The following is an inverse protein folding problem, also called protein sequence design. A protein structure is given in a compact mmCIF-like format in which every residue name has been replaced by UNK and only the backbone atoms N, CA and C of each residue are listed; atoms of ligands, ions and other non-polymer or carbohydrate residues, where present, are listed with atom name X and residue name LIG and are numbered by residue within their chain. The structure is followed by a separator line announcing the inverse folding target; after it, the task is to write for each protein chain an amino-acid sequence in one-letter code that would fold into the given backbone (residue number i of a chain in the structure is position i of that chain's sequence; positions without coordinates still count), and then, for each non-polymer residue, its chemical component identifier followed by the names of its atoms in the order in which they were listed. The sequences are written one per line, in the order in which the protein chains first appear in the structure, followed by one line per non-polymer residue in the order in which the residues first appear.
data_IF_285359431219
#
_entry.id   IF_285359431219
#
_cell.length_a   1.000
_cell.length_b   1.000
_cell.length_c   1.000
_cell.angle_alpha   90.00
_cell.angle_beta   90.00
_cell.angle_gamma   90.00
#
_symmetry.space_group_name_H-M   'P 1'
#
loop_
_entity.id
_entity.type
_entity.pdbx_description
1 polymer ?
#
# COMPACT_ATOMS: atom_id res chain seq x y z
N UNK A 1 -8.57 -12.36 13.04
CA UNK A 1 -8.38 -11.14 12.25
C UNK A 1 -9.37 -10.78 11.75
N UNK A 2 -10.32 -10.51 11.40
CA UNK A 2 -11.67 -10.85 10.57
C UNK A 2 -10.95 -9.20 9.10
N UNK A 3 -11.66 -10.04 7.75
CA UNK A 3 -10.90 -9.42 6.82
C UNK A 3 -10.96 -8.02 6.68
N UNK A 4 -11.98 -7.03 7.41
CA UNK A 4 -12.60 -5.99 8.01
C UNK A 4 -11.40 -5.11 8.51
N UNK A 5 -10.39 -5.90 10.00
CA UNK A 5 -9.45 -5.15 10.30
C UNK A 5 -8.40 -5.19 9.73
N UNK A 6 -8.45 -6.36 8.61
CA UNK A 6 -6.97 -6.15 7.85
C UNK A 6 -6.72 -4.67 6.57
N UNK A 7 -8.25 -4.85 6.12
CA UNK A 7 -8.65 -3.73 5.50
C UNK A 7 -8.71 -2.60 6.01
N UNK A 8 -8.91 -2.30 7.35
CA UNK A 8 -8.74 -1.23 8.15
C UNK A 8 -7.59 -0.98 8.57
N UNK A 9 -6.68 -1.58 8.88
CA UNK A 9 -4.79 -1.56 9.48
C UNK A 9 -4.38 -1.36 7.82
N UNK A 10 -5.04 -1.61 6.69
CA UNK A 10 -4.31 -1.25 5.57
C UNK A 10 -4.51 0.64 5.01
N UNK A 11 -5.66 1.24 5.42
CA UNK A 11 -6.56 2.08 5.49
C UNK A 11 -5.96 2.74 6.46
N UNK A 12 -5.62 2.59 7.72
CA UNK A 12 -5.15 3.29 8.99
C UNK A 12 -3.54 3.61 8.90
N UNK A 13 -3.05 2.09 8.38
CA UNK A 13 -1.37 2.12 8.36
C UNK A 13 -1.00 3.14 7.11
N UNK A 14 -1.65 2.95 5.88
CA UNK A 14 -1.46 3.76 5.21
C UNK A 14 -1.06 5.22 5.03
N UNK A 15 -2.38 5.91 5.99
CA UNK A 15 -2.13 7.51 6.45
C UNK A 15 -0.68 8.06 7.07
N UNK A 16 -0.11 7.02 7.96
CA UNK A 16 1.25 8.02 8.27
C UNK A 16 2.21 8.09 6.93
N UNK A 17 2.02 6.98 5.90
CA UNK A 17 3.07 7.06 5.20
C UNK A 17 3.10 7.92 3.96
N UNK A 18 1.61 8.25 3.69
CA UNK A 18 0.91 9.43 2.68
C UNK A 18 1.45 10.59 2.99
N UNK A 19 1.73 10.72 4.51
CA UNK A 19 2.22 11.85 5.05
C UNK A 19 3.84 11.83 5.02
N UNK A 20 4.28 10.88 5.06
CA UNK A 20 5.91 10.47 5.51
C UNK A 20 6.67 10.95 4.64
N UNK A 21 6.61 11.36 3.48
CA UNK A 21 7.39 12.28 2.40
C UNK A 21 7.43 13.83 2.46
N UNK A 22 6.10 14.10 3.14
CA UNK A 22 6.21 15.13 3.27
C UNK A 22 7.14 15.98 4.67
N UNK A 23 7.43 14.45 5.74
CA UNK A 23 8.21 15.14 6.46
C UNK A 23 9.44 14.44 6.39
N UNK A 24 9.99 13.70 6.01
CA UNK A 24 11.51 13.70 4.92
C UNK A 24 11.69 14.93 4.10
N UNK A 25 10.80 15.97 3.85
CA UNK A 25 11.37 17.12 2.78
C UNK A 25 11.58 18.10 4.00
N UNK A 26 10.16 18.04 5.37
CA UNK A 26 10.62 19.04 6.47
C UNK A 26 12.04 19.09 7.06
N UNK A 27 12.52 17.35 7.37
CA UNK A 27 13.46 17.28 8.43
C UNK A 27 14.85 17.66 8.22
N UNK A 28 15.44 18.07 7.01
CA UNK A 28 17.02 18.33 6.96
C UNK A 28 16.54 20.05 6.17
N UNK A 29 15.85 20.43 6.28
CA UNK A 29 16.03 21.26 4.99
C UNK A 29 16.03 21.49 3.33
N UNK A 30 15.57 22.47 2.71
CA UNK A 30 15.58 21.86 1.64
C UNK A 30 16.63 22.41 1.33
N UNK A 31 17.44 21.00 0.54
CA UNK A 31 18.50 21.03 -0.32
C UNK A 31 18.36 21.19 -1.77
N UNK A 32 18.34 22.06 -2.70
CA UNK A 32 18.36 22.19 -3.74
C UNK A 32 19.00 21.23 -4.52
N UNK A 33 20.10 20.45 -3.80
CA UNK A 33 20.64 19.90 -4.96
C UNK A 33 20.19 18.70 -5.51
N UNK A 34 20.36 18.23 -6.91
CA UNK A 34 19.52 17.61 -7.53
C UNK A 34 19.86 15.68 -6.65
N UNK A 35 21.02 15.49 -6.95
CA UNK A 35 21.82 14.20 -5.75
C UNK A 35 20.69 14.10 -5.17
N UNK A 36 20.66 15.17 -4.08
CA UNK A 36 20.02 14.79 -2.30
C UNK A 36 18.54 14.92 -2.66
N UNK A 37 18.29 15.88 -3.61
CA UNK A 37 16.52 15.58 -4.19
C UNK A 37 16.10 13.91 -4.80
N UNK A 38 16.82 13.61 -5.89
CA UNK A 38 16.86 12.21 -6.21
C UNK A 38 16.53 10.88 -4.96
N UNK A 39 17.99 11.12 -4.04
CA UNK A 39 17.97 10.28 -2.69
C UNK A 39 16.71 10.16 -1.95
N UNK A 40 16.21 11.25 -1.41
CA UNK A 40 15.44 11.60 -0.46
C UNK A 40 13.71 10.66 -1.62
N UNK A 41 13.39 11.10 -2.89
CA UNK A 41 12.49 10.74 -3.54
C UNK A 41 12.75 9.22 -3.60
N UNK A 42 13.81 8.57 -3.90
CA UNK A 42 13.93 6.87 -3.63
C UNK A 42 13.56 6.61 -2.63
N UNK A 43 13.87 6.96 -1.60
CA UNK A 43 13.73 6.40 -0.02
C UNK A 43 12.29 6.25 0.09
N UNK A 44 11.10 7.28 -0.37
CA UNK A 44 9.71 7.48 -0.10
C UNK A 44 9.28 6.34 -0.91
N UNK A 45 9.82 6.26 -2.33
CA UNK A 45 9.55 5.53 -3.76
C UNK A 45 9.42 3.64 -2.47
N UNK A 46 10.72 3.81 -1.85
CA UNK A 46 11.27 2.02 -1.67
C UNK A 46 10.23 2.09 -0.04
N UNK A 47 10.10 3.20 0.75
CA UNK A 47 9.02 3.34 1.79
C UNK A 47 7.92 2.51 1.31
N UNK A 48 7.04 3.58 0.62
CA UNK A 48 5.66 3.12 -0.30
C UNK A 48 5.81 1.51 -0.53
N UNK A 49 6.69 1.93 -1.50
CA UNK A 49 6.90 0.24 -1.98
C UNK A 49 6.53 -0.74 -0.91
N UNK A 50 6.94 -0.67 0.18
CA UNK A 50 7.20 -1.67 1.28
C UNK A 50 5.66 -2.21 2.02
N UNK A 51 5.27 -0.89 2.23
CA UNK A 51 3.69 -0.40 2.76
C UNK A 51 3.04 -0.97 2.04
N UNK A 52 2.69 -0.94 0.58
CA UNK A 52 1.87 -1.61 -0.02
C UNK A 52 2.21 -3.34 -0.43
N UNK A 53 3.30 -3.29 -0.64
CA UNK A 53 3.96 -4.95 -0.68
C UNK A 53 3.26 -5.96 0.45
N UNK A 54 3.95 -5.69 2.28
CA UNK A 54 3.86 -5.93 2.94
C UNK A 54 2.32 -6.32 3.12
N UNK A 55 1.39 -4.81 2.91
CA UNK A 55 -0.15 -5.35 3.03
C UNK A 55 -0.58 -6.32 1.85
N UNK A 56 -0.26 -6.32 1.09
CA UNK A 56 -0.59 -7.49 0.25
C UNK A 56 -0.19 -8.81 0.35
N UNK A 57 0.92 -8.64 1.05
CA UNK A 57 1.18 -10.34 1.59
C UNK A 57 0.50 -10.28 2.27
N UNK A 58 0.24 -9.56 3.45
CA UNK A 58 -0.29 -10.69 4.80
C UNK A 58 -1.68 -10.44 4.01
N UNK A 59 -2.43 -9.72 3.22
CA UNK A 59 -3.88 -10.41 2.63
C UNK A 59 -3.87 -11.36 1.75
N UNK A 60 -3.22 -11.56 1.52
CA UNK A 60 -3.05 -13.14 0.56
C UNK A 60 -2.22 -14.48 1.72
N UNK A 61 -1.74 -13.86 2.72
CA UNK A 61 -1.24 -14.71 3.93
C UNK A 61 -2.79 -14.95 4.41
N UNK A 62 -3.61 -14.08 4.97
CA UNK A 62 -4.60 -14.36 5.46
C UNK A 62 -5.59 -15.21 4.27
N UNK A 63 -6.32 -15.09 3.28
CA UNK A 63 -6.99 -15.80 2.01
C UNK A 63 -6.41 -17.28 1.65
N UNK A 64 -4.87 -17.07 2.13
CA UNK A 64 -4.16 -18.23 2.03
C UNK A 64 -4.56 -19.44 3.22
N UNK A 65 -4.36 -18.82 4.35
CA UNK A 65 -4.89 -19.74 5.86
C UNK A 65 -6.32 -19.85 5.47
N UNK A 66 -7.44 -19.22 4.96
CA UNK A 66 -9.05 -19.51 4.79
C UNK A 66 -8.84 -20.69 4.06
N UNK A 67 -8.20 -20.29 2.83
CA UNK A 67 -8.84 -21.47 1.32
C UNK A 67 -8.16 -22.56 1.93
N UNK A 68 -7.01 -22.42 2.53
CA UNK A 68 -6.31 -24.03 3.38
C UNK A 68 -7.54 -24.75 3.88
N UNK A 69 -8.59 -24.03 4.61
CA UNK A 69 -9.29 -24.24 5.22
C UNK A 69 -10.69 -24.80 4.65
N UNK A 70 -10.86 -24.37 3.49
CA UNK A 70 -11.95 -24.85 2.62
C UNK A 70 -12.18 -26.10 2.15
N UNK A 71 -10.82 -26.08 2.03
CA UNK A 71 -10.89 -27.83 1.69
C UNK A 71 -10.67 -29.15 2.93
N UNK A 72 -11.70 -29.65 3.28
CA UNK A 72 -12.11 -30.14 4.43
C UNK A 72 -11.80 -31.51 4.69
N UNK A 73 -11.61 -32.04 3.89
CA UNK A 73 -10.99 -33.48 3.28
C UNK A 73 -10.14 -33.35 3.27
N UNK A 74 -8.96 -32.37 2.52
CA UNK A 74 -7.35 -32.14 2.11
C UNK A 74 -7.13 -32.99 1.02
N UNK A 75 -8.22 -33.34 -0.04
CA UNK A 75 -8.31 -34.15 -1.01
C UNK A 75 -7.62 -32.76 -2.43
N UNK A 76 -6.90 -31.65 -1.87
CA UNK A 76 -6.74 -30.73 -2.95
C UNK A 76 -7.35 -29.95 -4.05
N UNK A 77 -9.01 -30.33 -4.04
CA UNK A 77 -10.45 -30.47 -4.79
C UNK A 77 -11.32 -29.83 -4.23
N UNK A 78 -12.23 -29.10 -4.67
CA UNK A 78 -13.45 -28.55 -3.47
C UNK A 78 -14.69 -28.79 -4.54
N UNK A 79 -15.25 -29.63 -3.35
CA UNK A 79 -16.58 -30.51 -3.48
C UNK A 79 -17.53 -29.37 -3.45
N UNK A 80 -18.70 -29.79 -4.70
CA UNK A 80 -20.14 -29.38 -4.31
C UNK A 80 -21.06 -29.54 -2.49
N UNK A 81 -20.25 -30.60 -2.16
CA UNK A 81 -20.94 -30.87 -0.95
C UNK A 81 -20.15 -29.64 0.34
N UNK A 82 -19.32 -29.47 0.07
CA UNK A 82 -18.15 -28.77 0.90
C UNK A 82 -18.50 -27.58 0.34
N UNK A 83 -18.84 -26.77 -0.64
CA UNK A 83 -19.29 -25.42 -0.78
C UNK A 83 -20.18 -25.43 -0.17
N UNK A 84 -21.26 -25.83 -0.04
CA UNK A 84 -22.46 -26.15 0.83
C UNK A 84 -22.58 -25.79 2.36
N UNK A 85 -21.81 -26.22 2.43
CA UNK A 85 -21.31 -26.25 4.05
C UNK A 85 -20.13 -24.53 4.49
N UNK A 86 -20.09 -23.83 3.33
CA UNK A 86 -19.33 -22.30 4.23
C UNK A 86 -19.83 -21.63 4.36
N UNK A 87 -19.79 -21.00 5.30
CA UNK A 87 -20.00 -19.41 5.61
C UNK A 87 -19.87 -18.42 4.33
N UNK A 88 -20.91 -17.42 4.54
CA UNK A 88 -20.77 -16.12 3.75
C UNK A 88 -19.41 -15.36 3.39
N UNK A 89 -18.47 -15.42 4.77
CA UNK A 89 -16.90 -14.92 5.08
C UNK A 89 -16.34 -15.65 4.26
N UNK A 90 -16.56 -17.14 3.96
CA UNK A 90 -15.37 -18.30 3.41
C UNK A 90 -16.04 -18.43 1.80
N UNK A 91 -16.77 -17.84 1.68
CA UNK A 91 -17.22 -17.88 0.34
C UNK A 91 -16.93 -16.54 -0.65
N UNK A 92 -16.93 -15.22 0.05
CA UNK A 92 -16.24 -14.15 0.19
C UNK A 92 -14.99 -14.02 -0.12
N UNK A 93 -14.06 -14.83 0.71
CA UNK A 93 -12.65 -14.90 0.77
C UNK A 93 -12.26 -15.83 -0.41
N UNK A 94 -13.14 -16.89 -1.20
CA UNK A 94 -12.88 -17.89 -2.28
C UNK A 94 -12.85 -17.10 -3.16
N UNK A 95 -14.08 -15.99 -3.23
CA UNK A 95 -14.39 -15.11 -4.35
C UNK A 95 -13.06 -14.04 -4.66
N UNK A 96 -12.91 -13.29 -4.03
CA UNK A 96 -11.65 -12.93 -3.22
C UNK A 96 -10.01 -13.42 -3.86
N UNK A 97 -10.24 -14.37 -3.54
CA UNK A 97 -8.99 -15.26 -4.04
C UNK A 97 -8.58 -15.87 -5.34
N UNK A 98 -10.01 -15.90 -6.28
CA UNK A 98 -10.26 -16.00 -7.35
C UNK A 98 -10.02 -14.47 -8.63
N UNK A 99 -10.67 -13.74 -7.87
CA UNK A 99 -10.35 -12.55 -8.12
C UNK A 99 -9.18 -11.77 -8.73
N UNK A 100 -8.39 -11.81 -7.17
CA UNK A 100 -7.05 -11.62 -7.20
C UNK A 100 -5.98 -12.72 -8.18
N UNK A 101 -6.27 -13.68 -8.80
CA UNK A 101 -5.58 -14.70 -9.61
C UNK A 101 -5.01 -15.54 -8.90
N UNK A 102 -5.24 -15.63 -7.57
CA UNK A 102 -4.67 -16.58 -6.85
C UNK A 102 -3.70 -16.14 -5.80
N UNK A 103 -2.84 -15.17 -6.06
CA UNK A 103 -1.77 -14.60 -5.41
C UNK A 103 -1.57 -13.53 -5.63
N UNK A 104 -2.53 -12.64 -6.38
CA UNK A 104 -2.35 -10.64 -6.58
C UNK A 104 -1.34 -10.46 -7.50
N UNK A 105 -1.11 -11.11 -8.17
CA UNK A 105 0.70 -11.26 -8.94
C UNK A 105 0.41 -10.01 -9.52
N UNK A 106 -0.94 -9.39 -10.36
CA UNK A 106 -0.87 -8.39 -10.82
C UNK A 106 -0.80 -6.97 -9.85
N UNK A 107 -1.15 -7.31 -8.66
CA UNK A 107 -1.05 -6.20 -7.95
C UNK A 107 0.19 -6.03 -7.18
N UNK A 108 1.07 -7.10 -7.12
CA UNK A 108 2.70 -6.81 -6.51
C UNK A 108 3.33 -6.30 -7.96
N UNK A 109 2.81 -6.56 -9.03
CA UNK A 109 3.37 -5.99 -10.59
C UNK A 109 3.27 -4.80 -10.85
N UNK A 110 2.30 -4.10 -10.69
CA UNK A 110 1.71 -2.62 -10.28
C UNK A 110 2.30 -1.97 -9.22
N UNK A 111 2.05 -2.40 -8.47
CA UNK A 111 2.59 -1.37 -6.58
C UNK A 111 4.30 -0.68 -7.04
N UNK A 112 5.31 -1.17 -7.82
CA UNK A 112 5.97 -0.29 -7.13
C UNK A 112 5.79 0.91 -8.54
N UNK A 113 5.01 0.68 -9.55
CA UNK A 113 4.54 1.84 -10.36
C UNK A 113 3.76 3.14 -9.84
N UNK A 114 2.89 2.09 -9.06
CA UNK A 114 2.00 3.37 -7.96
C UNK A 114 2.67 3.87 -6.79
N UNK A 115 3.54 3.26 -6.42
CA UNK A 115 4.39 3.59 -5.34
C UNK A 115 5.42 4.55 -5.88
N UNK A 116 5.94 4.69 -6.92
CA UNK A 116 6.53 5.65 -7.94
C UNK A 116 5.89 7.12 -8.18
N UNK A 117 4.32 6.32 -8.74
CA UNK A 117 3.45 7.49 -9.12
C UNK A 117 2.96 8.48 -8.31
N UNK A 118 2.82 8.14 -6.78
CA UNK A 118 2.14 8.80 -5.82
C UNK A 118 3.21 9.64 -5.39
N UNK A 119 4.54 8.93 -5.01
CA UNK A 119 6.14 9.73 -4.41
C UNK A 119 6.13 10.75 -5.30
N UNK A 120 5.64 10.58 -6.40
CA UNK A 120 6.24 11.84 -7.53
C UNK A 120 5.28 13.08 -7.09
N UNK A 121 4.21 12.66 -7.33
CA UNK A 121 2.65 13.57 -6.86
C UNK A 121 2.95 13.81 -5.37
N UNK A 122 3.23 13.56 -4.56
CA UNK A 122 3.31 14.41 -2.88
C UNK A 122 4.81 14.86 -3.27
N UNK A 123 5.96 14.48 -3.55
CA UNK A 123 6.96 15.19 -3.78
C UNK A 123 6.95 16.43 -4.63
N UNK A 124 6.18 16.46 -5.81
CA UNK A 124 5.43 17.61 -6.41
C UNK A 124 4.76 19.08 -5.86
N UNK A 125 4.10 17.96 -5.00
CA UNK A 125 3.30 18.87 -3.94
C UNK A 125 3.84 19.77 -2.81
N UNK A 126 4.73 19.04 -2.34
CA UNK A 126 5.82 19.26 -1.19
C UNK A 126 6.49 20.61 -1.84
N UNK A 127 7.25 20.24 -2.85
CA UNK A 127 7.87 21.21 -3.59
C UNK A 127 7.49 22.71 -3.89
N UNK A 128 6.25 22.37 -4.30
CA UNK A 128 5.22 24.02 -4.80
C UNK A 128 4.67 23.89 -3.11
N UNK A 129 4.12 23.59 -2.18
CA UNK A 129 3.85 24.40 -1.07
C UNK A 129 5.10 25.06 -0.50
N UNK A 130 6.64 24.74 -0.60
CA UNK A 130 7.60 24.98 -0.08
C UNK A 130 7.79 26.22 -0.72
N UNK A 131 8.02 26.10 -2.03
CA UNK A 131 8.01 27.32 -2.89
C UNK A 131 7.50 28.25 -2.84
N UNK A 132 5.93 28.24 -2.76
CA UNK A 132 5.16 28.93 -2.04
C UNK A 132 5.11 30.07 -0.88
N UNK A 133 5.46 28.97 0.66
CA UNK A 133 5.81 29.16 1.27
C UNK A 133 7.09 30.04 1.68
N UNK A 134 7.91 29.58 1.13
CA UNK A 134 9.59 30.90 0.56
C UNK A 134 9.33 32.05 0.30
N UNK A 135 8.24 31.85 -0.97
CA UNK A 135 7.49 33.54 -1.35
C UNK A 135 6.73 34.20 -0.21
N UNK A 136 5.94 33.83 -0.11
CA UNK A 136 5.14 34.54 0.91
C UNK A 136 6.19 34.98 2.31
N UNK A 137 7.02 34.24 2.48
CA UNK A 137 8.22 34.56 3.85
C UNK A 137 8.70 35.85 2.87
N UNK A 138 9.11 35.57 1.80
CA UNK A 138 10.23 37.20 1.38
C UNK A 138 9.63 38.27 1.21
N UNK A 139 8.01 38.23 0.88
CA UNK A 139 6.90 39.31 0.39
C UNK A 139 6.41 39.84 1.79
N UNK A 140 6.62 39.23 2.90
CA UNK A 140 6.20 40.03 4.13
C UNK A 140 7.49 40.24 5.41
N UNK A 141 8.81 39.92 4.92
CA UNK A 141 9.86 40.15 5.34
C UNK A 141 10.68 41.73 4.61
N UNK A 142 10.15 41.94 3.21
CA UNK A 142 11.23 42.72 2.41
C UNK A 142 10.04 43.92 2.09
#
# INVERSE_FOLDING_TARGET
MSIESATLLIKVGGVPFLVMPIFILFFKGVSLKPLQVLTKYLVCVVFMYLVVAASLYNLNYQLDLIVVQLDRDGDGSISLVEESTWTEEEIKARKMRVADGGRNVVGYLLTPYLAAAYSAVVFLFSYLCIWFFKKIKVRFYA
#
